data_IF_038284679472
#
_entry.id   IF_038284679472
#
_cell.length_a   1.000
_cell.length_b   1.000
_cell.length_c   1.000
_cell.angle_alpha   90.00
_cell.angle_beta   90.00
_cell.angle_gamma   90.00
#
_symmetry.space_group_name_H-M   'P 1'
#
loop_
_entity.id
_entity.type
_entity.pdbx_description
1 polymer ?
#
# COMPACT_ATOMS: atom_id res chain seq x y z
N UNK A 1 -52.18 -18.64 -18.92
CA UNK A 1 -52.06 -16.93 -17.98
C UNK A 1 -50.45 -17.04 -18.20
N UNK A 2 -50.41 -15.77 -18.08
CA UNK A 2 -48.52 -15.79 -18.39
C UNK A 2 -48.23 -15.74 -16.45
N UNK A 3 -47.43 -16.43 -16.02
CA UNK A 3 -46.72 -16.52 -14.97
C UNK A 3 -45.27 -15.90 -14.93
N UNK A 4 -45.35 -15.13 -14.77
CA UNK A 4 -44.25 -14.13 -14.63
C UNK A 4 -43.34 -14.34 -14.33
N UNK A 5 -41.76 -14.96 -14.58
CA UNK A 5 -40.55 -15.35 -14.24
C UNK A 5 -40.18 -13.76 -13.33
N UNK A 6 -39.70 -13.67 -12.21
CA UNK A 6 -39.63 -13.12 -11.49
C UNK A 6 -37.75 -12.68 -11.93
N UNK A 7 -37.54 -11.58 -12.55
CA UNK A 7 -36.24 -11.10 -12.28
C UNK A 7 -35.67 -10.25 -11.13
N UNK A 8 -35.35 -11.34 -10.36
CA UNK A 8 -35.04 -10.98 -9.29
C UNK A 8 -33.69 -10.61 -9.77
N UNK A 9 -32.91 -9.05 -9.34
CA UNK A 9 -32.41 -8.37 -9.61
C UNK A 9 -31.26 -8.45 -8.26
N UNK A 10 -30.04 -9.49 -8.34
CA UNK A 10 -28.89 -9.23 -7.41
C UNK A 10 -28.65 -7.61 -7.52
N UNK A 11 -28.42 -7.57 -5.45
CA UNK A 11 -28.21 -6.81 -4.70
C UNK A 11 -26.70 -5.98 -5.38
N UNK A 12 -26.59 -4.84 -5.46
CA UNK A 12 -25.47 -4.25 -5.81
C UNK A 12 -24.18 -4.61 -5.04
N UNK A 13 -23.30 -5.17 -5.49
CA UNK A 13 -21.97 -5.51 -4.74
C UNK A 13 -21.75 -4.41 -4.18
N UNK A 14 -22.18 -3.93 -3.13
CA UNK A 14 -21.13 -2.81 -2.80
C UNK A 14 -20.00 -2.71 -2.73
N UNK A 15 -19.06 -2.20 -3.29
CA UNK A 15 -17.83 -2.41 -3.28
C UNK A 15 -17.12 -1.58 -2.12
N UNK A 16 -16.97 -2.11 -1.11
CA UNK A 16 -16.52 -1.44 0.23
C UNK A 16 -15.12 -1.15 -0.07
N UNK A 17 -14.42 -1.39 -0.74
CA UNK A 17 -13.27 -0.56 -1.55
C UNK A 17 -12.96 0.77 -1.16
N UNK A 18 -14.64 1.45 -1.46
CA UNK A 18 -14.75 3.39 -1.21
C UNK A 18 -14.73 3.39 0.17
N UNK A 19 -14.58 2.47 1.02
CA UNK A 19 -15.20 3.13 2.34
C UNK A 19 -13.87 2.44 3.47
N UNK A 20 -12.46 1.84 2.59
CA UNK A 20 -11.49 2.14 3.14
C UNK A 20 -10.51 3.35 2.94
N UNK A 21 -10.06 4.08 4.09
CA UNK A 21 -8.95 4.60 4.11
C UNK A 21 -8.00 4.22 2.88
N UNK A 22 -7.94 4.63 1.69
CA UNK A 22 -7.14 4.34 0.94
C UNK A 22 -5.82 5.07 1.46
N UNK A 23 -5.10 4.07 2.47
CA UNK A 23 -3.67 4.21 2.92
C UNK A 23 -2.74 4.65 2.16
N UNK A 24 -2.74 6.11 1.59
CA UNK A 24 -2.11 6.81 0.76
C UNK A 24 -0.42 6.40 0.84
N UNK A 25 0.41 5.55 0.04
CA UNK A 25 1.85 5.18 0.26
C UNK A 25 2.02 6.15 0.36
N UNK A 26 2.60 7.26 1.66
CA UNK A 26 3.75 8.51 1.28
C UNK A 26 5.21 7.78 0.76
N UNK A 27 5.35 7.95 -0.37
CA UNK A 27 6.46 7.74 -0.74
C UNK A 27 7.34 8.79 -0.23
N UNK A 28 8.07 8.90 0.86
CA UNK A 28 8.85 10.17 1.11
C UNK A 28 10.28 9.74 0.95
N UNK A 29 11.11 11.07 0.14
CA UNK A 29 12.14 10.98 -0.34
C UNK A 29 13.10 11.73 0.67
N UNK A 30 14.23 11.34 1.62
CA UNK A 30 15.35 11.29 2.46
C UNK A 30 16.35 11.74 1.70
N UNK A 31 17.01 12.50 1.79
CA UNK A 31 18.68 13.02 1.44
C UNK A 31 19.04 12.01 2.54
N UNK A 32 19.80 11.20 2.67
CA UNK A 32 20.59 10.17 3.45
C UNK A 32 22.02 9.94 3.46
N UNK A 33 22.85 9.22 4.41
CA UNK A 33 24.65 9.30 4.21
C UNK A 33 24.14 7.35 4.46
N UNK A 34 25.07 6.96 3.64
CA UNK A 34 25.52 5.25 3.57
C UNK A 34 26.38 5.34 4.72
N UNK A 35 25.92 4.51 5.64
CA UNK A 35 26.85 4.34 6.76
C UNK A 35 27.83 3.38 7.08
N UNK A 36 27.12 2.55 6.35
CA UNK A 36 28.09 1.17 6.10
C UNK A 36 27.34 0.20 4.55
N UNK A 37 28.05 -0.37 4.37
CA UNK A 37 27.66 -2.08 3.21
C UNK A 37 27.81 -3.17 4.32
N UNK A 38 26.61 -3.87 4.00
CA UNK A 38 26.44 -5.03 4.49
C UNK A 38 27.01 -5.99 3.21
N UNK A 39 27.89 -7.67 3.87
CA UNK A 39 27.62 -8.62 2.98
C UNK A 39 26.51 -9.37 2.77
N UNK A 40 25.85 -8.83 1.90
CA UNK A 40 24.79 -9.15 0.95
C UNK A 40 23.68 -8.14 0.14
N UNK A 41 25.01 -7.51 -0.31
CA UNK A 41 24.61 -5.86 -1.20
C UNK A 41 23.44 -4.72 -0.19
N UNK A 42 23.16 -5.33 1.19
CA UNK A 42 22.36 -4.48 1.84
C UNK A 42 23.18 -3.50 2.63
N UNK A 43 23.00 -2.18 2.31
CA UNK A 43 23.35 -0.77 2.71
C UNK A 43 22.55 0.07 3.66
N UNK A 44 23.20 0.33 5.00
CA UNK A 44 22.52 1.25 6.19
C UNK A 44 22.81 2.52 5.61
N UNK A 45 21.61 2.92 5.81
CA UNK A 45 21.33 3.99 5.39
C UNK A 45 21.05 4.83 6.35
N UNK A 46 21.86 5.90 6.66
CA UNK A 46 21.33 6.93 8.02
C UNK A 46 20.80 7.68 7.69
N UNK A 47 19.20 8.62 7.57
CA UNK A 47 18.67 9.55 6.94
C UNK A 47 18.73 10.70 7.98
N UNK A 48 18.52 11.56 7.44
CA UNK A 48 18.70 12.86 8.63
C UNK A 48 17.45 13.23 9.46
N UNK A 49 16.60 12.82 9.57
CA UNK A 49 15.33 12.39 10.74
C UNK A 49 16.00 11.53 11.93
N UNK A 50 17.01 10.82 11.67
CA UNK A 50 17.81 10.23 12.66
C UNK A 50 17.25 8.59 12.73
N UNK A 51 16.14 8.16 11.44
CA UNK A 51 16.12 7.49 11.53
C UNK A 51 17.23 5.85 10.51
N UNK A 52 17.18 5.03 11.05
CA UNK A 52 18.34 3.82 10.59
C UNK A 52 17.55 3.06 9.45
N UNK A 53 17.65 3.00 8.83
CA UNK A 53 17.15 1.91 7.57
C UNK A 53 18.03 0.67 6.67
N UNK A 54 17.39 0.32 5.98
CA UNK A 54 18.48 -0.96 5.14
C UNK A 54 17.90 -1.00 3.71
N UNK A 55 18.62 -0.79 3.07
CA UNK A 55 18.66 -0.59 1.44
C UNK A 55 19.52 -1.68 0.73
N UNK A 56 18.16 -2.45 -0.10
CA UNK A 56 18.71 -3.76 -0.70
C UNK A 56 18.04 -3.09 -2.20
#
# INVERSE_FOLDING_TARGET
SRGGLSNATPPPLVNTSRRLPKMKEQKLIHEGLITESLPNSMLWIHLDNKDLVIGY
#
